data_IF_449272329795
#
_entry.id   IF_449272329795
#
_cell.length_a   1.000
_cell.length_b   1.000
_cell.length_c   1.000
_cell.angle_alpha   90.00
_cell.angle_beta   90.00
_cell.angle_gamma   90.00
#
_symmetry.space_group_name_H-M   'P 1'
#
loop_
_entity.id
_entity.type
_entity.pdbx_description
1 polymer ?
#
# COMPACT_ATOMS: atom_id res chain seq x y z
N UNK A 1 8.85 -29.59 -19.44
CA UNK A 1 8.36 -28.78 -18.68
C UNK A 1 9.06 -27.42 -18.21
N UNK A 2 8.81 -26.04 -18.90
CA UNK A 2 9.88 -24.90 -18.29
C UNK A 2 9.03 -25.15 -16.62
N UNK A 3 10.62 -25.00 -15.79
CA UNK A 3 10.18 -24.44 -14.48
C UNK A 3 9.54 -22.85 -14.39
N UNK A 4 8.50 -22.90 -13.62
CA UNK A 4 7.91 -21.97 -13.45
C UNK A 4 8.84 -20.89 -12.78
N UNK A 5 8.96 -19.69 -13.38
CA UNK A 5 10.17 -19.11 -12.76
C UNK A 5 9.33 -18.47 -11.37
N UNK A 6 10.16 -18.27 -10.22
CA UNK A 6 9.23 -18.22 -8.83
C UNK A 6 9.45 -16.74 -8.92
N UNK A 7 8.66 -15.81 -8.64
CA UNK A 7 8.15 -14.41 -8.46
C UNK A 7 8.69 -13.80 -7.49
N UNK A 8 10.12 -13.54 -6.29
CA UNK A 8 9.68 -13.90 -5.44
C UNK A 8 9.11 -11.91 -4.71
N UNK A 9 9.43 -11.33 -5.86
CA UNK A 9 9.03 -9.98 -5.49
C UNK A 9 7.07 -9.97 -5.40
N UNK A 10 6.73 -10.60 -5.98
CA UNK A 10 5.09 -11.06 -5.75
C UNK A 10 4.17 -11.40 -4.03
N UNK A 11 3.95 -9.91 -3.47
CA UNK A 11 2.88 -10.27 -2.78
C UNK A 11 1.58 -10.63 -2.96
N UNK A 12 1.29 -11.66 -1.96
CA UNK A 12 -0.18 -12.03 -1.47
C UNK A 12 -1.39 -11.08 -1.64
N UNK A 13 -2.73 -11.19 -2.43
CA UNK A 13 -3.41 -10.16 -2.85
C UNK A 13 -4.67 -10.88 -1.47
N UNK A 14 -5.22 -10.13 -0.99
CA UNK A 14 -6.02 -10.08 0.56
C UNK A 14 -6.83 -9.37 0.52
N UNK A 15 -8.59 -10.44 1.47
CA UNK A 15 -9.43 -9.58 1.55
C UNK A 15 -9.62 -9.82 2.81
N UNK A 16 -10.36 -9.32 4.01
CA UNK A 16 -11.03 -9.66 5.15
C UNK A 16 -12.01 -9.32 5.24
N UNK A 17 -13.55 -10.34 5.73
CA UNK A 17 -14.62 -9.44 6.35
C UNK A 17 -14.46 -9.29 7.90
N UNK A 18 -15.04 -8.51 8.65
CA UNK A 18 -14.40 -8.42 10.36
C UNK A 18 -15.45 -9.50 11.19
N UNK A 19 -14.84 -10.28 11.85
CA UNK A 19 -16.00 -11.33 12.22
C UNK A 19 -16.25 -10.92 13.12
N UNK A 20 -18.10 -11.34 13.35
CA UNK A 20 -19.08 -10.95 14.41
C UNK A 20 -19.68 -9.47 14.00
N UNK A 21 -19.20 -8.40 13.28
CA UNK A 21 -19.90 -7.70 12.73
C UNK A 21 -21.25 -8.01 11.66
N UNK A 22 -22.46 -7.10 12.00
CA UNK A 22 -23.22 -7.20 10.79
C UNK A 22 -23.54 -6.21 10.45
N UNK A 23 -24.09 -5.74 9.24
CA UNK A 23 -24.61 -4.45 8.30
C UNK A 23 -25.97 -4.46 8.40
N UNK A 24 -27.06 -5.61 9.06
CA UNK A 24 -28.00 -5.15 8.38
C UNK A 24 -28.46 -4.07 9.73
N UNK A 25 -29.63 -3.05 9.63
CA UNK A 25 -29.54 -2.16 10.41
C UNK A 25 -28.97 -1.06 10.74
N UNK A 26 -27.89 -0.82 9.63
CA UNK A 26 -26.82 -0.10 9.77
C UNK A 26 -27.46 1.34 9.58
N UNK A 27 -27.08 2.42 10.19
CA UNK A 27 -27.25 3.65 9.89
C UNK A 27 -26.73 4.22 8.21
N UNK A 28 -25.66 3.74 8.22
CA UNK A 28 -24.78 4.73 7.41
C UNK A 28 -23.48 3.63 6.89
N UNK A 29 -23.10 3.48 5.37
CA UNK A 29 -22.53 2.51 5.10
C UNK A 29 -21.81 3.03 4.31
N UNK A 30 -20.13 2.94 4.49
CA UNK A 30 -19.21 3.93 3.25
C UNK A 30 -18.13 3.41 2.76
N UNK A 31 -17.98 3.49 2.10
CA UNK A 31 -16.56 2.86 1.16
C UNK A 31 -15.47 4.08 1.18
N UNK A 32 -14.24 3.90 1.38
CA UNK A 32 -12.69 4.51 0.98
C UNK A 32 -12.44 3.14 -0.24
N UNK A 33 -12.21 4.08 -1.44
CA UNK A 33 -11.42 2.84 -2.73
C UNK A 33 -10.21 4.09 -3.02
N UNK A 34 -8.77 3.17 -3.03
CA UNK A 34 -7.90 3.54 -3.22
C UNK A 34 -7.22 2.89 -4.51
N UNK A 35 -6.88 3.66 -5.53
CA UNK A 35 -6.69 3.09 -6.83
C UNK A 35 -5.06 3.68 -7.16
N UNK A 36 -4.42 2.77 -6.26
CA UNK A 36 -2.60 2.98 -6.53
C UNK A 36 -2.09 2.73 -7.94
N UNK A 37 -0.97 3.37 -7.88
CA UNK A 37 -0.50 2.96 -9.45
C UNK A 37 -0.11 0.86 -9.62
N UNK A 38 0.28 0.17 -8.18
CA UNK A 38 0.79 -0.61 -8.03
C UNK A 38 -0.55 -1.63 -7.82
N UNK A 39 -1.48 -0.90 -6.42
CA UNK A 39 -1.90 -1.39 -5.80
C UNK A 39 -3.70 -1.36 -5.97
N UNK A 40 -4.76 -1.65 -5.51
CA UNK A 40 -6.12 -0.98 -5.07
C UNK A 40 -6.70 -2.00 -4.15
N UNK A 41 -7.11 -0.97 -3.43
CA UNK A 41 -7.89 -1.32 -2.04
C UNK A 41 -8.75 -0.52 -1.68
N UNK A 42 -9.90 -1.32 -1.13
CA UNK A 42 -11.10 -0.66 -0.79
C UNK A 42 -11.24 -1.06 0.96
N UNK A 43 -11.52 -0.14 1.65
CA UNK A 43 -12.46 -0.21 2.83
C UNK A 43 -13.76 0.03 3.06
N UNK A 44 -14.68 -1.02 3.67
CA UNK A 44 -15.80 -0.61 3.83
C UNK A 44 -16.36 -0.39 5.37
N UNK A 45 -16.97 0.63 5.45
CA UNK A 45 -17.26 1.02 7.04
C UNK A 45 -18.42 0.80 7.82
N UNK A 46 -18.97 0.48 8.62
CA UNK A 46 -20.28 0.48 8.66
C UNK A 46 -20.48 1.01 9.78
N UNK A 47 -21.12 2.33 10.21
CA UNK A 47 -21.28 2.86 10.92
C UNK A 47 -20.16 3.43 11.90
N UNK A 48 -19.20 3.94 11.07
CA UNK A 48 -17.92 4.70 11.56
C UNK A 48 -16.57 3.48 11.82
N UNK A 49 -17.40 2.10 11.78
CA UNK A 49 -16.38 0.99 12.42
C UNK A 49 -15.95 0.26 10.59
N UNK A 50 -14.74 -0.19 11.24
CA UNK A 50 -14.21 -1.20 9.86
C UNK A 50 -15.42 -2.29 9.62
N UNK A 51 -15.53 -2.75 8.47
CA UNK A 51 -16.65 -3.65 8.37
C UNK A 51 -15.68 -4.94 7.34
N UNK A 52 -15.38 -4.53 6.64
CA UNK A 52 -14.66 -4.97 5.43
C UNK A 52 -13.54 -4.47 4.18
N UNK A 53 -12.66 -5.14 4.16
CA UNK A 53 -11.94 -4.57 3.03
C UNK A 53 -10.72 -5.53 2.32
N UNK A 54 -10.33 -4.74 1.21
CA UNK A 54 -9.41 -5.68 0.00
C UNK A 54 -8.36 -5.17 -0.58
N UNK A 55 -7.15 -5.69 -0.49
CA UNK A 55 -6.27 -5.17 -1.18
C UNK A 55 -5.75 -6.07 -2.67
N UNK A 56 -5.62 -5.74 -3.91
CA UNK A 56 -5.24 -6.77 -4.83
C UNK A 56 -4.19 -5.48 -6.04
N UNK A 57 -3.81 -6.07 -7.10
CA UNK A 57 -3.25 -5.52 -7.93
C UNK A 57 -4.08 -4.67 -9.04
N UNK A 58 -3.29 -3.57 -9.18
CA UNK A 58 -3.73 -2.59 -9.64
C UNK A 58 -4.21 -3.46 -11.61
N UNK A 59 -4.84 -3.05 -11.70
CA UNK A 59 -4.72 -3.69 -13.54
C UNK A 59 -4.70 -2.34 -14.48
N UNK A 60 -4.78 -2.51 -15.71
CA UNK A 60 -4.35 -1.65 -16.69
C UNK A 60 -5.94 -0.59 -16.76
N UNK A 61 -7.11 -0.86 -15.96
CA UNK A 61 -7.82 0.08 -15.99
C UNK A 61 -7.99 0.28 -14.61
N UNK A 62 -8.35 1.76 -13.66
CA UNK A 62 -8.42 2.61 -12.99
C UNK A 62 -9.66 2.05 -12.36
N UNK A 63 -11.02 2.19 -13.10
CA UNK A 63 -12.38 1.94 -12.87
C UNK A 63 -12.25 0.51 -13.04
N UNK A 64 -12.17 -0.45 -13.59
CA UNK A 64 -11.88 -1.69 -13.69
C UNK A 64 -11.75 -2.36 -12.53
N UNK A 65 -10.39 -1.53 -11.84
CA UNK A 65 -9.39 -2.03 -10.40
C UNK A 65 -10.44 -1.54 -9.70
N UNK A 66 -11.10 -0.29 -9.15
CA UNK A 66 -11.99 0.14 -8.41
C UNK A 66 -13.27 -0.98 -8.00
N UNK A 67 -13.74 -0.90 -9.53
CA UNK A 67 -15.10 -2.04 -9.06
C UNK A 67 -14.81 -3.65 -8.80
N UNK A 68 -13.29 -4.56 -9.41
CA UNK A 68 -12.91 -5.45 -8.69
C UNK A 68 -12.77 -5.54 -7.23
N UNK A 69 -11.72 -4.20 -7.22
CA UNK A 69 -11.30 -4.80 -5.49
C UNK A 69 -12.10 -4.27 -4.51
N UNK A 70 -13.62 -3.56 -4.91
CA UNK A 70 -14.79 -3.68 -4.09
C UNK A 70 -15.55 -4.61 -4.00
N UNK A 71 -15.75 -5.07 -5.06
CA UNK A 71 -16.83 -6.31 -5.40
C UNK A 71 -16.18 -7.45 -4.51
N UNK A 72 -14.45 -7.36 -4.31
CA UNK A 72 -14.18 -8.63 -3.92
C UNK A 72 -14.37 -8.95 -2.17
N UNK A 73 -13.85 -7.14 -1.43
CA UNK A 73 -13.64 -6.82 -0.53
C UNK A 73 -15.53 -7.45 -0.03
N UNK A 74 -16.58 -6.58 -0.86
CA UNK A 74 -17.93 -7.13 -0.42
C UNK A 74 -18.68 -9.05 -0.69
N UNK A 75 -17.76 -9.57 -1.41
CA UNK A 75 -18.05 -11.27 -1.64
C UNK A 75 -18.19 -11.75 -0.28
N UNK A 76 -19.67 -12.69 0.23
CA UNK A 76 -19.74 -13.20 0.70
C UNK A 76 -20.43 -12.42 2.07
N UNK A 77 -20.60 -10.99 1.98
CA UNK A 77 -21.18 -10.12 2.93
C UNK A 77 -22.73 -10.09 2.40
N UNK A 78 -23.07 -10.07 1.14
CA UNK A 78 -24.57 -9.85 0.90
C UNK A 78 -24.77 -8.27 0.75
N UNK A 79 -23.36 -7.50 1.16
CA UNK A 79 -23.92 -6.49 0.33
C UNK A 79 -23.00 -5.81 -1.21
N UNK A 80 -23.66 -5.08 -1.88
CA UNK A 80 -23.38 -4.83 -2.99
C UNK A 80 -22.89 -3.25 -3.43
N UNK A 81 -21.84 -2.74 -4.29
CA UNK A 81 -21.79 -1.52 -4.41
C UNK A 81 -23.13 -0.34 -4.27
N UNK A 82 -24.25 -1.05 -4.46
CA UNK A 82 -25.59 -0.44 -4.46
C UNK A 82 -26.36 0.48 -3.09
N UNK A 83 -25.07 -0.62 -2.14
CA UNK A 83 -26.12 -0.87 -0.83
C UNK A 83 -25.05 0.60 0.20
N UNK A 84 -23.81 1.27 -0.57
CA UNK A 84 -22.95 2.04 -0.21
C UNK A 84 -23.64 3.51 -0.16
N UNK A 85 -24.07 4.29 0.95
CA UNK A 85 -24.50 5.23 0.60
C UNK A 85 -23.75 6.31 0.67
N UNK A 86 -21.43 6.21 0.69
CA UNK A 86 -21.13 7.25 0.23
C UNK A 86 -19.76 6.68 0.00
N UNK A 87 -19.18 6.74 -1.24
CA UNK A 87 -17.90 6.48 -1.47
C UNK A 87 -16.69 7.38 -1.87
N UNK A 88 -15.25 7.53 -0.88
CA UNK A 88 -14.52 8.24 -1.42
C UNK A 88 -13.76 7.90 -2.15
N UNK A 89 -13.23 8.26 -3.61
CA UNK A 89 -12.02 7.13 -4.28
C UNK A 89 -10.93 8.33 -4.07
N UNK A 90 -9.50 7.50 -3.57
CA UNK A 90 -8.19 8.26 -3.67
C UNK A 90 -7.30 7.98 -4.21
N UNK A 91 -6.17 7.98 -4.24
CA UNK A 91 -4.61 7.39 -4.74
C UNK A 91 -4.96 8.07 -6.12
N UNK A 92 -3.49 7.61 -7.38
CA UNK A 92 -3.49 8.25 -8.34
C UNK A 92 -4.65 7.75 -9.23
N UNK A 93 -5.44 7.08 -9.21
CA UNK A 93 -7.03 6.67 -10.34
C UNK A 93 -8.40 6.94 -9.51
N UNK A 94 -8.38 7.78 -8.41
CA UNK A 94 -8.98 8.02 -7.82
C UNK A 94 -10.26 8.94 -8.64
N UNK A 95 -9.88 9.62 -9.87
CA UNK A 95 -10.95 10.37 -10.72
C UNK A 95 -11.85 9.52 -11.74
N UNK A 96 -10.89 8.61 -11.41
CA UNK A 96 -11.10 7.05 -12.01
C UNK A 96 -13.09 5.91 -11.40
N UNK A 97 -13.14 6.23 -10.02
CA UNK A 97 -13.67 5.72 -9.84
C UNK A 97 -15.19 5.58 -9.71
N UNK A 98 -15.68 4.44 -10.25
CA UNK A 98 -16.87 5.21 -11.06
C UNK A 98 -18.54 5.49 -10.06
N UNK A 99 -18.38 4.79 -8.85
CA UNK A 99 -19.28 5.40 -8.12
C UNK A 99 -18.90 5.99 -6.67
N UNK A 100 -17.92 6.28 -7.03
CA UNK A 100 -17.51 7.58 -5.67
C UNK A 100 -18.14 8.88 -5.78
N UNK A 101 -18.49 9.86 -5.21
CA UNK A 101 -19.61 10.74 -4.93
C UNK A 101 -18.17 11.97 -4.72
N UNK A 102 -16.92 11.69 -4.14
CA UNK A 102 -15.98 12.22 -4.20
C UNK A 102 -14.10 12.01 -4.25
N UNK A 103 -13.42 12.64 -5.07
CA UNK A 103 -12.45 11.91 -4.55
C UNK A 103 -11.54 13.26 -3.83
N UNK A 104 -10.81 12.93 -2.97
CA UNK A 104 -9.67 13.04 -1.90
C UNK A 104 -8.08 12.35 -2.44
N UNK A 105 -7.16 13.36 -2.02
CA UNK A 105 -5.84 13.44 -2.14
C UNK A 105 -5.36 12.13 -1.25
N UNK A 106 -4.39 10.64 -1.79
CA UNK A 106 -4.19 10.24 -1.03
C UNK A 106 -2.79 10.65 0.42
N UNK A 107 -2.83 12.07 0.56
CA UNK A 107 -2.07 12.36 1.45
C UNK A 107 -2.88 12.60 2.32
N UNK A 108 -4.27 13.41 2.21
CA UNK A 108 -5.08 13.62 3.10
C UNK A 108 -5.73 12.54 3.48
N UNK A 109 -5.90 11.49 2.69
CA UNK A 109 -6.89 10.07 2.98
C UNK A 109 -5.78 9.49 4.28
N UNK A 110 -4.36 9.46 3.94
CA UNK A 110 -3.48 8.68 4.82
C UNK A 110 -3.05 9.79 6.21
N UNK A 111 -3.12 10.30 5.82
CA UNK A 111 -2.92 10.98 7.15
C UNK A 111 -4.24 11.31 8.76
N UNK A 112 -5.43 11.40 7.59
CA UNK A 112 -6.90 10.78 8.22
C UNK A 112 -6.95 9.80 8.68
N UNK A 113 -6.29 8.54 8.30
CA UNK A 113 -6.54 6.96 8.36
C UNK A 113 -5.59 7.11 9.28
N UNK A 114 -4.23 7.27 9.43
CA UNK A 114 -3.51 7.18 10.77
C UNK A 114 -4.07 7.87 11.75
N UNK A 115 -4.55 8.69 11.64
CA UNK A 115 -5.27 9.38 12.97
C UNK A 115 -5.96 8.65 13.50
N UNK A 116 -7.36 8.11 12.61
CA UNK A 116 -8.14 7.36 13.09
C UNK A 116 -8.02 5.97 13.42
N UNK A 117 -6.49 5.20 13.22
CA UNK A 117 -6.30 4.22 13.59
C UNK A 117 -5.53 4.47 14.94
N UNK A 118 -4.98 5.37 15.08
CA UNK A 118 -3.64 5.75 16.41
C UNK A 118 -4.01 6.78 17.51
N UNK A 119 -4.74 7.66 16.90
CA UNK A 119 -5.36 8.62 17.74
C UNK A 119 -4.91 9.74 17.27
N UNK A 120 -5.23 10.63 18.35
CA UNK A 120 -4.63 12.29 17.83
C UNK A 120 -3.32 12.35 18.42
N UNK A 121 -2.68 11.51 18.61
CA UNK A 121 -1.17 12.11 18.82
C UNK A 121 -0.36 11.84 17.98
N UNK A 122 -0.63 11.41 16.54
CA UNK A 122 -0.11 11.38 15.58
C UNK A 122 0.61 12.53 15.06
N UNK A 123 1.26 13.07 13.82
CA UNK A 123 1.60 14.25 13.50
C UNK A 123 2.47 14.03 12.87
N UNK A 124 2.98 12.60 12.24
CA UNK A 124 3.91 12.42 11.14
C UNK A 124 3.94 11.17 10.66
N UNK A 125 3.64 11.11 9.50
CA UNK A 125 3.16 9.53 8.71
C UNK A 125 4.05 9.39 7.22
N UNK A 126 4.83 8.60 7.53
CA UNK A 126 5.82 8.00 6.58
C UNK A 126 5.08 6.73 5.76
N UNK A 127 4.69 7.38 4.21
CA UNK A 127 3.83 7.09 3.45
C UNK A 127 4.85 6.23 2.99
N UNK A 128 5.02 5.04 2.49
CA UNK A 128 5.66 4.14 1.46
C UNK A 128 4.84 3.55 0.40
N UNK A 129 4.63 4.65 -0.80
CA UNK A 129 3.94 3.63 -1.81
C UNK A 129 4.88 3.10 -2.89
N UNK A 130 4.05 2.43 -4.17
CA UNK A 130 4.52 1.43 -5.09
C UNK A 130 5.58 2.18 -5.89
N UNK A 131 5.41 3.60 -6.16
CA UNK A 131 6.33 4.28 -6.73
C UNK A 131 6.76 5.53 -6.64
N UNK A 132 6.33 6.14 -4.53
CA UNK A 132 6.43 7.34 -4.26
C UNK A 132 6.84 7.17 -3.13
N UNK A 133 7.35 8.58 -2.14
CA UNK A 133 7.30 8.18 -0.61
C UNK A 133 6.73 9.21 -0.48
N UNK A 134 6.08 9.44 0.87
CA UNK A 134 5.71 10.96 1.46
C UNK A 134 5.89 10.58 2.97
N UNK A 135 6.05 11.82 3.50
CA UNK A 135 6.38 12.23 4.71
C UNK A 135 5.63 13.11 5.19
N UNK A 136 4.30 13.30 5.49
CA UNK A 136 3.11 13.72 5.63
C UNK A 136 2.69 14.26 7.07
N UNK A 137 3.05 15.62 7.61
CA UNK A 137 3.06 16.12 8.67
C UNK A 137 1.32 16.48 9.25
N UNK A 138 0.73 16.33 10.19
CA UNK A 138 -0.97 16.34 10.07
C UNK A 138 -1.09 16.95 11.94
N UNK A 139 -1.96 17.61 11.98
CA UNK A 139 -2.69 18.18 12.88
C UNK A 139 -3.24 16.80 14.12
N UNK A 140 -3.80 17.25 15.08
CA UNK A 140 -4.66 16.34 15.84
C UNK A 140 -5.53 15.44 15.75
N UNK A 141 -6.33 15.91 14.49
CA UNK A 141 -7.53 15.38 13.39
C UNK A 141 -7.15 14.75 12.56
N UNK A 142 -6.03 14.61 12.19
CA UNK A 142 -5.54 14.16 10.88
C UNK A 142 -5.38 15.26 9.51
N UNK A 143 -5.49 16.43 10.21
CA UNK A 143 -5.51 17.33 8.69
C UNK A 143 -4.17 17.74 8.25
N UNK A 144 -3.99 17.19 7.29
CA UNK A 144 -2.37 17.53 6.66
C UNK A 144 -2.26 19.04 7.13
N UNK A 145 -1.00 19.41 7.43
CA UNK A 145 -0.15 20.97 7.85
C UNK A 145 0.58 21.10 6.82
N UNK A 146 1.61 19.72 6.38
CA UNK A 146 2.69 20.03 5.54
C UNK A 146 2.82 18.68 5.47
N UNK A 147 3.49 18.65 3.97
CA UNK A 147 3.81 17.48 3.41
C UNK A 147 5.25 17.76 2.16
N UNK A 148 6.03 16.68 1.90
CA UNK A 148 7.58 16.34 1.37
C UNK A 148 6.67 15.15 0.71
N UNK A 149 7.04 14.73 -1.02
CA UNK A 149 6.95 13.60 -1.53
C UNK A 149 8.03 13.56 -2.58
N UNK A 150 9.03 12.32 -2.73
CA UNK A 150 9.43 11.93 -3.55
C UNK A 150 8.80 10.74 -4.63
N UNK A 151 8.54 11.50 -6.19
CA UNK A 151 7.16 10.69 -7.10
C UNK A 151 8.48 10.46 -8.12
N UNK A 152 9.63 10.52 -8.03
CA UNK A 152 10.25 10.56 -9.22
C UNK A 152 11.53 9.40 -9.52
N UNK A 153 11.67 9.10 -8.57
CA UNK A 153 12.25 7.66 -8.53
C UNK A 153 12.03 6.64 -7.74
N UNK A 154 11.32 5.17 -7.86
CA UNK A 154 11.04 4.25 -7.19
C UNK A 154 12.36 3.85 -6.08
N UNK A 155 13.43 4.21 -5.68
CA UNK A 155 14.65 4.09 -4.99
C UNK A 155 13.84 4.53 -3.56
N UNK A 156 13.69 3.62 -2.29
CA UNK A 156 12.97 4.43 -1.17
C UNK A 156 11.46 4.39 -1.46
N UNK A 157 11.01 3.21 -2.48
CA UNK A 157 9.33 2.49 -2.57
C UNK A 157 9.35 1.45 -2.91
N UNK A 158 8.23 0.87 -2.41
CA UNK A 158 7.73 -0.51 -2.62
C UNK A 158 7.93 -1.38 -4.00
N UNK A 159 8.40 -0.36 -5.05
CA UNK A 159 8.73 -0.91 -6.11
C UNK A 159 10.06 -1.13 -6.08
N UNK A 160 11.45 -0.48 -5.43
CA UNK A 160 12.41 -0.86 -5.08
C UNK A 160 12.73 -1.83 -4.31
N UNK A 161 11.74 -1.87 -3.53
CA UNK A 161 11.84 -3.27 -2.67
C UNK A 161 11.76 -4.70 -3.15
N UNK A 162 10.32 -4.25 -4.38
CA UNK A 162 9.95 -5.80 -5.01
C UNK A 162 11.31 -6.22 -6.22
N UNK A 163 12.55 -5.06 -6.40
CA UNK A 163 13.32 -4.98 -7.07
C UNK A 163 14.24 -5.85 -6.23
N UNK A 164 14.93 -5.44 -5.28
CA UNK A 164 15.58 -6.43 -4.36
C UNK A 164 15.08 -7.57 -4.06
N UNK A 165 13.74 -8.21 -3.47
CA UNK A 165 13.56 -9.22 -3.52
C UNK A 165 13.57 -10.38 -4.68
N UNK A 166 13.69 -9.84 -6.09
CA UNK A 166 13.51 -10.30 -7.41
C UNK A 166 14.85 -10.59 -7.30
N UNK A 167 15.95 -10.15 -7.02
CA UNK A 167 17.44 -9.64 -7.47
C UNK A 167 18.11 -10.97 -6.57
N UNK A 168 17.68 -10.81 -4.99
CA UNK A 168 18.48 -11.53 -4.05
C UNK A 168 17.76 -12.92 -3.75
N UNK A 169 16.82 -13.14 -4.58
CA UNK A 169 15.84 -13.92 -4.57
C UNK A 169 15.05 -14.52 -3.01
N UNK A 170 14.88 -13.29 -2.24
CA UNK A 170 14.38 -13.45 -1.33
C UNK A 170 12.65 -12.92 -1.26
N UNK A 171 11.86 -14.07 -0.84
CA UNK A 171 10.54 -13.62 -0.81
C UNK A 171 10.18 -12.38 -0.25
N UNK A 172 9.13 -11.37 -0.92
CA UNK A 172 8.93 -10.17 -0.16
C UNK A 172 8.33 -9.69 1.04
N UNK A 173 7.79 -10.93 1.84
CA UNK A 173 8.23 -10.91 2.92
C UNK A 173 8.72 -10.90 4.15
N UNK A 174 10.06 -11.26 3.56
CA UNK A 174 10.87 -11.49 4.29
C UNK A 174 11.60 -10.30 4.11
N UNK A 175 11.77 -9.79 3.19
CA UNK A 175 12.98 -8.31 3.11
C UNK A 175 12.86 -7.78 4.78
N UNK A 176 12.04 -6.99 5.22
CA UNK A 176 11.89 -6.77 6.08
C UNK A 176 12.59 -7.22 7.66
N UNK A 177 12.23 -8.95 7.97
CA UNK A 177 13.12 -9.38 8.72
C UNK A 177 14.31 -9.60 8.39
N UNK A 178 14.93 -9.94 7.45
CA UNK A 178 16.22 -10.23 6.95
C UNK A 178 16.86 -9.02 7.36
N UNK A 179 16.37 -8.04 6.91
CA UNK A 179 16.98 -6.55 6.91
C UNK A 179 17.66 -6.30 8.45
N UNK A 180 17.11 -6.71 9.51
CA UNK A 180 17.64 -6.67 10.79
C UNK A 180 18.26 -7.50 10.84
N UNK A 181 18.60 -8.80 10.68
CA UNK A 181 19.38 -9.57 10.83
C UNK A 181 21.26 -9.32 10.35
N UNK A 182 21.74 -8.27 11.13
CA UNK A 182 23.22 -7.81 11.05
C UNK A 182 23.45 -7.25 12.46
N UNK A 183 24.15 -7.11 12.26
CA UNK A 183 25.71 -6.51 13.30
C UNK A 183 25.90 -5.35 13.54
N UNK A 184 25.68 -5.00 12.18
CA UNK A 184 26.62 -3.77 12.14
C UNK A 184 25.54 -2.77 10.79
N UNK A 185 25.59 -1.55 11.32
CA UNK A 185 24.76 -0.81 9.82
C UNK A 185 25.83 -0.69 8.73
N UNK A 186 25.07 -1.14 7.30
CA UNK A 186 25.86 -0.90 6.30
C UNK A 186 26.21 -0.19 5.63
N UNK A 187 27.24 0.47 4.89
CA UNK A 187 27.04 1.73 4.02
C UNK A 187 25.78 1.58 2.71
N UNK A 188 24.96 2.78 2.95
CA UNK A 188 24.10 2.85 2.32
C UNK A 188 24.04 2.71 0.88
N UNK A 189 23.36 2.20 -0.31
CA UNK A 189 23.37 1.93 -1.71
C UNK A 189 22.71 3.23 -2.13
N UNK A 190 22.78 3.35 -3.67
CA UNK A 190 22.42 5.08 -4.27
C UNK A 190 21.46 4.91 -3.83
N UNK A 191 20.21 6.09 -3.30
CA UNK A 191 19.24 6.50 -3.09
C UNK A 191 18.62 7.57 -3.67
N UNK A 192 19.17 7.38 -4.85
CA UNK A 192 18.85 8.40 -6.16
C UNK A 192 18.48 7.83 -7.05
N UNK A 193 18.69 6.24 -7.48
CA UNK A 193 18.31 5.87 -8.73
C UNK A 193 18.20 4.08 -8.15
N UNK A 194 17.27 3.18 -7.96
CA UNK A 194 17.33 2.18 -8.45
C UNK A 194 18.08 1.20 -9.22
N UNK A 195 17.90 1.83 -9.97
CA UNK A 195 19.36 0.90 -11.29
C UNK A 195 20.30 1.28 -10.78
N UNK A 196 21.40 1.95 -10.31
CA UNK A 196 22.33 2.09 -9.34
C UNK A 196 22.23 1.50 -8.54
N UNK A 197 20.96 1.57 -7.56
CA UNK A 197 21.21 0.75 -6.38
C UNK A 197 21.24 -1.28 -7.06
N UNK A 198 20.81 -1.08 -7.84
CA UNK A 198 20.76 -2.40 -8.16
C UNK A 198 22.26 -2.98 -8.65
N UNK A 199 22.59 -2.03 -9.32
CA UNK A 199 23.92 -2.57 -9.93
C UNK A 199 25.03 -2.36 -8.81
N UNK A 200 24.94 -1.58 -7.78
CA UNK A 200 25.87 -1.53 -6.06
C UNK A 200 25.52 -3.02 -5.88
N UNK A 201 24.54 -3.25 -5.54
CA UNK A 201 24.25 -4.36 -4.38
C UNK A 201 24.59 -5.48 -5.49
N UNK A 202 24.42 -6.11 -7.10
CA UNK A 202 25.18 -6.92 -7.27
C UNK A 202 26.37 -6.90 -7.39
N UNK A 203 27.64 -5.18 -6.97
CA UNK A 203 28.99 -5.45 -6.26
C UNK A 203 29.32 -5.90 -5.74
N UNK A 204 28.19 -5.64 -4.21
CA UNK A 204 28.51 -6.05 -2.92
C UNK A 204 28.37 -7.41 -2.97
N UNK A 205 27.50 -8.17 -3.64
CA UNK A 205 27.40 -9.50 -3.43
C UNK A 205 28.31 -10.27 -3.93
N UNK A 206 29.20 -9.61 -5.00
CA UNK A 206 29.96 -10.14 -6.01
C UNK A 206 32.00 -10.01 -4.91
N UNK A 207 31.66 -9.07 -3.86
CA UNK A 207 32.54 -8.71 -3.05
C UNK A 207 32.47 -9.87 -1.81
N UNK A 208 30.98 -10.62 -1.76
CA UNK A 208 31.22 -11.53 -0.95
C UNK A 208 30.22 -10.99 0.20
N UNK A 209 29.77 -10.41 0.51
CA UNK A 209 28.60 -9.29 1.26
C UNK A 209 27.45 -10.31 1.41
N UNK A 210 27.13 -10.62 2.57
CA UNK A 210 25.44 -11.79 2.96
C UNK A 210 24.22 -10.96 2.63
N UNK A 211 23.29 -11.42 1.94
CA UNK A 211 22.48 -10.96 1.66
C UNK A 211 21.31 -10.07 2.52
N UNK A 212 21.36 -10.61 3.79
CA UNK A 212 21.09 -9.63 4.51
C UNK A 212 21.49 -8.35 4.79
N UNK A 213 23.07 -8.29 4.83
CA UNK A 213 23.79 -6.89 4.96
C UNK A 213 23.82 -5.65 3.33
N UNK A 214 22.75 -6.83 2.09
CA UNK A 214 23.10 -5.48 1.13
C UNK A 214 21.10 -5.70 1.32
N UNK A 215 20.36 -6.28 2.35
CA UNK A 215 18.98 -5.60 2.36
C UNK A 215 18.52 -4.34 3.25
N UNK A 216 19.43 -4.60 4.55
CA UNK A 216 19.67 -3.55 5.78
C UNK A 216 20.26 -2.48 4.83
#
# INVERSE_FOLDING_TARGET
MAEEKKEFWRWPEYRRTVPGKDWKGAQVITAGVDVGSVSSKTAIMVDGELYAYAIMRTGSSSAGSAEKVTNWALEGTGLTIKDIHYTVGTGYGRVNVPFAQRAITEIACHARGANFIWGPTVRTVLDMGGQDCKAIQCDSKGKVTNFLMNDKCAAGTGRGMEVFADLLNVPIEEVGPRSFEIDEEPEPVSSTCVVFAKTEAVGLLRAGWPTEKVLA
#
